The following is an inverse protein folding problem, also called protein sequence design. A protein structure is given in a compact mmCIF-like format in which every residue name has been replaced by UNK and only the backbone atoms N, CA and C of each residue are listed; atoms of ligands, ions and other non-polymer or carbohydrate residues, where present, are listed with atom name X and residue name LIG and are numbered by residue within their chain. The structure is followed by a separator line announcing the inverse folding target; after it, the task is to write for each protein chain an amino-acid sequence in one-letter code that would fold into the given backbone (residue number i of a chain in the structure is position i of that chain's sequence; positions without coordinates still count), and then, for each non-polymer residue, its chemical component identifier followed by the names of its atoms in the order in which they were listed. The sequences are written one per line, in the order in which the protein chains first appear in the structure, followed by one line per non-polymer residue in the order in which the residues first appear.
data_IF_858304169519
#
_entry.id   IF_858304169519
#
_cell.length_a   1.000
_cell.length_b   1.000
_cell.length_c   1.000
_cell.angle_alpha   90.00
_cell.angle_beta   90.00
_cell.angle_gamma   90.00
#
_symmetry.space_group_name_H-M   'P 1'
#
loop_
_entity.id
_entity.type
_entity.pdbx_description
1 polymer ?
#
# COMPACT_ATOMS: atom_id res chain seq x y z
N UNK A 1 8.84 8.80 -9.37
CA UNK A 1 8.04 8.11 -10.39
C UNK A 1 6.67 7.90 -11.27
N UNK A 2 6.52 8.33 -12.14
CA UNK A 2 4.78 8.58 -12.36
C UNK A 2 3.95 7.22 -12.65
N UNK A 3 2.44 6.81 -12.36
CA UNK A 3 1.98 6.10 -12.91
C UNK A 3 0.96 6.69 -14.10
N UNK A 4 0.99 6.27 -15.84
CA UNK A 4 -0.02 6.39 -16.15
C UNK A 4 -0.44 5.51 -16.92
N UNK A 5 -2.03 5.50 -16.33
CA UNK A 5 -3.12 4.19 -17.14
C UNK A 5 -3.90 4.54 -18.49
N UNK A 6 -4.08 4.10 -19.61
CA UNK A 6 -4.61 4.23 -20.76
C UNK A 6 -5.17 3.44 -21.03
N UNK A 7 -6.88 3.14 -21.15
CA UNK A 7 -7.79 2.76 -21.69
C UNK A 7 -7.89 1.47 -21.20
N UNK A 8 -7.87 1.70 -19.56
CA UNK A 8 -7.99 0.45 -18.69
C UNK A 8 -9.25 0.00 -18.53
N UNK A 9 -9.63 -1.73 -18.73
CA UNK A 9 -10.85 -2.01 -18.84
C UNK A 9 -10.46 -3.44 -18.22
N UNK A 10 -11.66 -3.51 -17.11
CA UNK A 10 -11.26 -4.47 -16.19
C UNK A 10 -12.81 -5.40 -15.81
N UNK A 11 -12.58 -6.51 -16.25
CA UNK A 11 -13.83 -7.44 -16.16
C UNK A 11 -13.81 -8.14 -14.56
N UNK A 12 -14.86 -8.10 -13.83
CA UNK A 12 -14.91 -8.93 -12.95
C UNK A 12 -16.60 -10.08 -12.94
N UNK A 13 -16.31 -11.44 -13.10
CA UNK A 13 -17.40 -12.55 -13.49
C UNK A 13 -18.32 -12.23 -14.49
N UNK A 14 -17.71 -11.54 -15.73
CA UNK A 14 -17.83 -11.56 -16.86
C UNK A 14 -18.73 -9.99 -16.98
N UNK A 15 -18.42 -9.08 -15.51
CA UNK A 15 -19.31 -7.76 -16.17
C UNK A 15 -18.15 -6.56 -15.86
N UNK A 16 -18.37 -6.04 -16.54
CA UNK A 16 -17.16 -4.60 -17.01
C UNK A 16 -17.44 -3.53 -15.81
N UNK A 17 -16.42 -3.42 -14.82
CA UNK A 17 -16.35 -2.66 -13.80
C UNK A 17 -15.79 -1.92 -14.03
N UNK A 18 -14.59 -1.65 -14.82
CA UNK A 18 -13.54 -0.41 -15.48
C UNK A 18 -13.95 -0.28 -16.69
N UNK A 19 -14.11 1.01 -17.23
CA UNK A 19 -14.60 1.18 -18.78
C UNK A 19 -13.70 2.39 -18.99
N UNK A 20 -12.48 1.93 -19.96
CA UNK A 20 -11.78 2.42 -20.33
C UNK A 20 -11.24 4.06 -19.73
N UNK A 21 -10.51 3.45 -18.49
CA UNK A 21 -9.64 4.43 -17.76
C UNK A 21 -8.77 5.02 -18.20
N UNK A 22 -8.52 5.94 -18.25
CA UNK A 22 -6.93 6.83 -18.45
C UNK A 22 -6.60 8.05 -17.33
N UNK A 23 -5.35 8.02 -16.70
CA UNK A 23 -5.40 8.50 -15.38
C UNK A 23 -4.00 8.65 -15.83
N UNK A 24 -3.09 9.74 -15.34
CA UNK A 24 -2.00 10.17 -15.00
C UNK A 24 -1.41 10.85 -13.81
N UNK A 25 -0.39 10.03 -13.30
CA UNK A 25 0.10 10.49 -11.68
C UNK A 25 1.26 11.16 -11.92
N UNK A 26 1.76 12.10 -11.57
CA UNK A 26 3.38 12.38 -11.40
C UNK A 26 4.17 12.11 -10.30
N UNK A 27 5.31 11.99 -10.40
CA UNK A 27 6.12 11.53 -9.59
C UNK A 27 6.19 12.21 -8.18
N UNK A 28 5.67 11.89 -7.03
CA UNK A 28 5.29 12.58 -5.72
C UNK A 28 4.35 13.45 -5.38
N UNK A 29 2.99 12.97 -6.61
CA UNK A 29 1.26 13.30 -6.01
C UNK A 29 1.19 12.11 -5.57
N UNK A 30 0.35 12.97 -4.75
CA UNK A 30 -0.97 12.22 -3.32
C UNK A 30 -2.45 12.43 -4.22
N UNK A 31 -2.99 11.47 -4.78
CA UNK A 31 -4.06 11.30 -5.40
C UNK A 31 -5.15 10.29 -4.04
N UNK A 32 -6.50 11.25 -4.24
CA UNK A 32 -7.42 10.67 -3.27
C UNK A 32 -8.65 10.24 -4.20
N UNK A 33 -9.11 9.09 -4.49
CA UNK A 33 -10.18 8.47 -5.27
C UNK A 33 -11.18 8.65 -4.61
N UNK A 34 -12.19 9.29 -4.96
CA UNK A 34 -13.75 9.35 -4.56
C UNK A 34 -14.61 9.06 -5.46
N UNK A 35 -15.85 8.26 -4.59
CA UNK A 35 -16.72 7.90 -5.37
C UNK A 35 -17.62 6.70 -4.45
N UNK A 36 -19.09 6.38 -4.63
CA UNK A 36 -19.57 5.92 -4.24
C UNK A 36 -19.39 4.19 -3.75
N UNK A 37 -19.22 3.68 -3.22
CA UNK A 37 -18.99 2.21 -2.75
C UNK A 37 -19.79 1.55 -3.76
N UNK A 38 -18.80 0.30 -3.89
CA UNK A 38 -19.01 -0.32 -5.36
C UNK A 38 -18.41 0.35 -6.72
N UNK A 39 -18.27 1.85 -6.73
CA UNK A 39 -17.87 2.42 -8.15
C UNK A 39 -16.56 1.54 -9.00
N UNK A 40 -16.01 0.77 -8.63
CA UNK A 40 -14.61 0.08 -8.76
C UNK A 40 -13.18 0.65 -8.65
N UNK A 41 -13.00 1.33 -7.26
CA UNK A 41 -11.74 2.11 -6.76
C UNK A 41 -10.93 0.70 -6.03
N UNK A 42 -11.19 -0.14 -5.43
CA UNK A 42 -11.07 -1.12 -4.89
C UNK A 42 -10.33 -1.91 -6.22
N UNK A 43 -10.79 -2.22 -7.63
CA UNK A 43 -10.78 -3.05 -8.09
C UNK A 43 -9.52 -2.51 -8.88
N UNK A 44 -9.71 -0.89 -9.56
CA UNK A 44 -8.30 -0.28 -10.15
C UNK A 44 -6.91 -0.61 -9.43
N UNK A 45 -7.72 -0.07 -7.84
CA UNK A 45 -5.87 -0.21 -7.38
C UNK A 45 -5.53 -2.00 -7.21
N UNK A 46 -6.33 -2.78 -7.27
CA UNK A 46 -6.16 -4.19 -7.08
C UNK A 46 -5.60 -4.52 -8.76
N UNK A 47 -5.86 -3.86 -9.65
CA UNK A 47 -5.70 -4.30 -11.31
C UNK A 47 -3.77 -3.64 -11.44
N UNK A 48 -3.69 -2.28 -10.46
CA UNK A 48 -2.74 -1.33 -10.70
C UNK A 48 -1.41 -2.10 -9.77
N UNK A 49 -1.57 -2.88 -8.58
CA UNK A 49 -1.19 -4.37 -7.78
C UNK A 49 -0.67 -5.11 -8.17
N UNK A 50 -1.66 -5.43 -10.03
CA UNK A 50 -1.42 -6.65 -10.65
C UNK A 50 -2.12 -7.96 -9.57
N UNK A 51 -2.95 -7.59 -8.89
CA UNK A 51 -3.88 -9.07 -8.29
C UNK A 51 -5.28 -8.96 -9.00
N UNK A 52 -5.32 -7.99 -10.20
CA UNK A 52 -6.66 -8.76 -10.96
C UNK A 52 -5.90 -8.23 -12.17
N UNK A 53 -6.61 -9.62 -13.19
CA UNK A 53 -5.96 -9.74 -14.74
C UNK A 53 -7.01 -8.16 -15.38
N UNK A 54 -6.11 -6.99 -16.54
CA UNK A 54 -6.86 -6.29 -17.14
C UNK A 54 -6.64 -7.04 -18.64
N UNK A 55 -7.86 -6.91 -19.14
CA UNK A 55 -8.93 -7.41 -20.48
C UNK A 55 -8.58 -6.14 -21.62
N UNK A 56 -7.95 -4.91 -21.50
CA UNK A 56 -8.07 -4.43 -22.11
C UNK A 56 -6.87 -2.78 -21.37
N UNK A 57 -6.24 -2.47 -22.39
CA UNK A 57 -5.43 -1.00 -21.21
C UNK A 57 -3.99 -1.27 -21.39
N UNK A 58 -3.18 -0.25 -20.95
CA UNK A 58 -1.96 -0.31 -20.82
C UNK A 58 -1.46 0.41 -18.68
N UNK A 59 -0.88 -0.38 -18.16
CA UNK A 59 -0.48 0.28 -16.78
C UNK A 59 1.29 0.38 -16.63
N UNK A 60 1.48 1.65 -16.56
CA UNK A 60 2.71 1.82 -17.12
C UNK A 60 3.34 2.46 -15.79
N UNK A 61 4.77 2.57 -15.25
CA UNK A 61 5.37 3.23 -14.29
C UNK A 61 6.61 3.77 -15.06
N UNK A 62 6.60 4.90 -14.81
CA UNK A 62 7.34 6.45 -16.03
C UNK A 62 7.30 5.80 -16.73
N UNK A 63 8.29 5.00 -18.14
CA UNK A 63 8.22 4.09 -19.48
C UNK A 63 7.77 2.92 -19.61
N UNK A 64 7.84 2.26 -18.20
CA UNK A 64 7.86 0.83 -18.35
C UNK A 64 6.28 0.64 -18.11
N UNK A 65 5.89 -0.57 -18.78
CA UNK A 65 4.52 -1.37 -19.01
C UNK A 65 4.77 -2.52 -17.54
N UNK A 66 3.83 -2.68 -17.10
CA UNK A 66 3.88 -3.26 -15.88
C UNK A 66 2.39 -4.44 -16.05
N UNK A 67 1.83 -3.62 -17.04
CA UNK A 67 0.19 -4.72 -17.29
C UNK A 67 0.74 -6.32 -16.75
N UNK A 68 1.48 -6.78 -17.40
CA UNK A 68 1.85 -8.58 -17.64
C UNK A 68 2.82 -8.68 -16.81
N UNK A 69 2.97 -8.09 -15.83
CA UNK A 69 4.20 -8.43 -14.29
C UNK A 69 3.41 -8.69 -13.77
N UNK A 70 3.94 -10.08 -12.65
CA UNK A 70 3.76 -10.41 -11.49
C UNK A 70 3.47 -9.65 -10.73
N UNK A 71 2.85 -9.53 -9.65
CA UNK A 71 2.72 -8.36 -8.52
C UNK A 71 4.08 -8.04 -7.86
N UNK A 72 4.67 -8.98 -7.34
CA UNK A 72 5.70 -8.68 -6.77
C UNK A 72 7.08 -7.90 -7.60
N UNK A 73 6.85 -7.86 -8.89
CA UNK A 73 7.47 -7.05 -9.72
C UNK A 73 6.92 -5.59 -10.43
N UNK A 74 6.28 -5.36 -10.02
CA UNK A 74 5.71 -3.74 -10.17
C UNK A 74 6.08 -2.95 -9.57
N UNK A 75 6.40 -2.97 -8.10
CA UNK A 75 7.11 -2.09 -7.39
C UNK A 75 6.22 -1.26 -6.66
N UNK A 76 5.20 -1.46 -7.13
CA UNK A 76 3.69 -0.80 -6.22
C UNK A 76 3.33 -2.19 -4.79
N UNK A 77 2.68 -1.38 -4.18
CA UNK A 77 2.40 -2.16 -2.58
C UNK A 77 1.12 -1.60 -2.27
N UNK A 78 0.39 -2.70 -1.67
CA UNK A 78 -1.38 -2.39 -1.34
C UNK A 78 -1.11 -2.25 -0.05
N UNK A 79 -1.87 -1.52 0.77
CA UNK A 79 -2.48 -1.71 2.30
C UNK A 79 -3.98 -1.35 2.06
N UNK A 80 -4.78 -3.13 2.17
CA UNK A 80 -6.08 -3.25 2.20
C UNK A 80 -6.88 -2.69 3.47
N UNK A 81 -8.16 -2.58 3.16
CA UNK A 81 -8.85 -2.43 4.26
C UNK A 81 -9.04 -3.24 5.71
N UNK A 82 -8.63 -4.19 5.27
CA UNK A 82 -8.49 -5.35 6.57
C UNK A 82 -7.08 -5.90 6.58
N UNK A 83 -6.18 -4.90 6.37
CA UNK A 83 -4.59 -4.34 6.83
C UNK A 83 -4.00 -5.52 6.57
N UNK A 84 -4.14 -6.86 6.36
CA UNK A 84 -3.94 -8.21 6.12
C UNK A 84 -2.42 -8.54 7.01
N UNK A 85 -2.88 -8.36 8.28
CA UNK A 85 -1.72 -8.15 8.91
C UNK A 85 -1.30 -9.64 9.52
N UNK A 86 -0.18 -10.42 9.29
CA UNK A 86 0.15 -11.89 10.08
C UNK A 86 -0.26 -12.04 11.55
N UNK A 87 -1.21 -12.46 12.26
CA UNK A 87 -1.95 -12.60 13.67
C UNK A 87 -0.62 -13.45 14.12
N UNK A 88 -0.06 -14.36 13.92
CA UNK A 88 1.02 -15.30 14.42
C UNK A 88 2.39 -14.64 14.62
N UNK A 89 2.20 -13.50 13.71
CA UNK A 89 3.65 -12.67 13.96
C UNK A 89 3.78 -11.51 15.47
N UNK A 90 5.24 -11.14 15.48
CA UNK A 90 5.60 -9.94 16.25
C UNK A 90 5.00 -8.67 15.44
N UNK A 91 5.04 -7.75 15.82
CA UNK A 91 5.59 -6.51 15.38
C UNK A 91 6.51 -6.10 13.99
N UNK A 92 7.51 -6.59 14.48
CA UNK A 92 9.24 -6.28 14.09
C UNK A 92 9.18 -7.79 12.93
N UNK A 93 8.36 -8.80 13.43
CA UNK A 93 8.43 -9.83 12.41
C UNK A 93 7.47 -9.61 11.27
N UNK A 94 5.74 -8.72 11.16
CA UNK A 94 5.18 -7.85 10.14
C UNK A 94 5.70 -7.05 9.12
N UNK A 95 6.59 -6.25 9.91
CA UNK A 95 7.59 -5.33 9.08
C UNK A 95 8.18 -5.80 8.49
N UNK A 96 9.16 -6.60 9.20
CA UNK A 96 10.61 -7.20 8.46
C UNK A 96 10.20 -8.02 7.38
N UNK A 97 8.67 -8.70 7.05
CA UNK A 97 8.47 -9.79 6.18
C UNK A 97 8.96 -9.62 4.66
N UNK A 98 8.94 -8.71 4.25
CA UNK A 98 9.21 -8.63 3.15
C UNK A 98 10.85 -8.51 3.11
N UNK A 99 11.52 -7.64 3.67
CA UNK A 99 12.96 -7.71 3.62
C UNK A 99 14.02 -9.20 4.43
N UNK A 100 13.20 -10.38 4.86
CA UNK A 100 13.14 -11.38 4.86
C UNK A 100 13.35 -12.48 3.17
N UNK A 101 11.92 -12.12 2.86
CA UNK A 101 12.04 -12.53 2.02
C UNK A 101 13.17 -12.27 0.47
N UNK A 102 13.09 -10.88 0.43
CA UNK A 102 14.88 -10.16 -0.06
C UNK A 102 16.20 -10.92 0.64
N UNK A 103 16.16 -11.74 1.90
CA UNK A 103 17.65 -12.12 2.44
C UNK A 103 18.22 -10.89 2.49
N UNK A 104 17.47 -9.86 3.41
CA UNK A 104 18.39 -8.64 3.76
C UNK A 104 19.54 -8.81 5.12
N UNK A 105 20.18 -9.16 5.15
CA UNK A 105 21.14 -9.28 6.61
C UNK A 105 20.28 -8.76 8.30
N UNK A 106 20.51 -9.17 8.93
CA UNK A 106 19.61 -8.98 10.28
C UNK A 106 19.74 -7.61 11.14
N UNK A 107 21.20 -6.86 10.45
CA UNK A 107 21.58 -5.81 10.91
C UNK A 107 20.58 -4.90 10.53
N UNK A 108 21.15 -4.68 9.61
CA UNK A 108 20.05 -3.70 8.18
C UNK A 108 18.80 -3.93 8.54
N UNK A 109 18.19 -5.35 8.81
CA UNK A 109 16.51 -5.05 9.15
C UNK A 109 16.25 -4.57 9.93
N UNK A 110 16.90 -4.92 11.21
CA UNK A 110 16.45 -4.54 12.37
C UNK A 110 16.75 -2.69 12.51
N UNK A 111 17.99 -2.26 11.97
CA UNK A 111 18.01 -0.88 11.79
C UNK A 111 16.33 -0.14 10.88
N UNK A 112 16.05 -0.69 9.64
CA UNK A 112 15.18 -0.29 9.29
C UNK A 112 14.19 -0.48 9.86
N UNK A 113 13.18 -1.48 10.86
CA UNK A 113 12.31 -1.63 11.11
C UNK A 113 12.26 -0.64 12.45
N UNK A 114 13.59 -0.63 13.06
CA UNK A 114 13.69 0.66 14.06
C UNK A 114 12.92 1.75 13.55
N UNK A 115 14.10 2.15 12.31
CA UNK A 115 13.38 3.52 11.84
C UNK A 115 12.00 3.66 11.42
N UNK A 116 11.69 2.46 10.81
CA UNK A 116 10.18 2.94 10.35
C UNK A 116 8.69 3.06 11.87
N UNK A 117 9.34 2.39 12.74
CA UNK A 117 8.52 2.08 14.02
C UNK A 117 8.59 3.78 14.62
N UNK A 118 9.67 4.29 14.54
CA UNK A 118 10.04 5.63 14.74
C UNK A 118 9.07 6.68 13.82
N UNK A 119 9.13 6.25 12.83
CA UNK A 119 8.07 7.11 11.68
C UNK A 119 7.07 7.24 11.83
N UNK A 120 6.36 5.44 12.42
CA UNK A 120 4.76 5.21 12.48
C UNK A 120 4.46 5.54 14.10
N UNK A 121 5.38 6.25 15.00
CA UNK A 121 5.19 6.45 16.32
C UNK A 121 4.59 5.31 17.34
N UNK A 122 5.55 3.92 16.82
CA UNK A 122 5.60 2.54 17.96
C UNK A 122 6.54 2.24 17.92
N UNK A 123 7.85 3.13 18.36
CA UNK A 123 8.80 2.75 19.38
C UNK A 123 8.30 1.79 20.67
N UNK A 124 9.08 0.85 20.44
CA UNK A 124 9.02 -0.30 21.75
C UNK A 124 7.93 -1.13 21.57
N UNK A 125 7.72 -1.07 20.01
CA UNK A 125 6.27 -2.15 20.28
C UNK A 125 7.21 -3.49 19.25
N UNK A 126 8.32 -3.32 19.38
CA UNK A 126 9.15 -4.62 18.01
C UNK A 126 8.53 -5.87 18.78
N UNK A 127 8.50 -6.10 19.89
CA UNK A 127 8.17 -7.40 19.98
C UNK A 127 6.59 -7.81 20.37
N UNK A 128 5.77 -7.01 20.13
CA UNK A 128 4.48 -6.99 21.02
C UNK A 128 3.56 -7.95 19.88
N UNK A 129 2.78 -8.88 20.22
CA UNK A 129 2.17 -9.69 18.96
C UNK A 129 0.62 -8.56 18.52
N UNK A 130 0.54 -8.63 16.92
CA UNK A 130 -0.40 -8.17 16.71
C UNK A 130 -1.93 -7.87 17.32
N UNK A 131 -2.26 -9.17 18.22
CA UNK A 131 -3.21 -9.33 18.91
C UNK A 131 -3.92 -8.27 20.14
N UNK A 132 -2.03 -7.76 20.60
CA UNK A 132 -2.11 -7.34 21.68
C UNK A 132 -2.37 -5.17 21.47
N UNK A 133 -2.46 -5.31 19.87
CA UNK A 133 -2.59 -3.64 19.68
C UNK A 133 -3.99 -3.23 19.65
N UNK A 134 -4.10 -1.83 19.49
CA UNK A 134 -5.63 -1.42 19.32
C UNK A 134 -5.68 -1.47 17.52
N UNK A 135 -6.79 -0.84 17.29
CA UNK A 135 -6.93 -0.61 15.74
C UNK A 135 -5.82 -0.01 14.86
N UNK A 136 -6.18 1.60 15.17
CA UNK A 136 -4.74 2.38 15.29
C UNK A 136 -3.79 2.13 15.18
N UNK A 137 -3.10 0.92 15.74
CA UNK A 137 -1.91 0.87 15.75
C UNK A 137 -1.71 0.00 15.16
N UNK A 138 -2.40 -0.88 14.93
CA UNK A 138 -2.00 -2.26 13.80
C UNK A 138 -2.39 -1.41 12.47
N UNK A 139 -2.95 -0.53 12.18
CA UNK A 139 -2.95 0.41 11.00
C UNK A 139 -1.26 1.17 10.86
N UNK A 140 -0.88 1.35 12.04
CA UNK A 140 0.11 1.74 11.91
C UNK A 140 1.25 1.13 11.33
N UNK A 141 1.61 -0.19 11.84
CA UNK A 141 2.11 -1.56 11.66
C UNK A 141 2.07 -2.16 10.03
N UNK A 142 0.59 -1.71 9.85
CA UNK A 142 0.38 -2.56 7.99
C UNK A 142 1.40 -1.37 7.28
N UNK A 143 1.37 0.19 7.66
CA UNK A 143 1.94 1.25 6.60
C UNK A 143 3.48 0.70 7.04
N UNK A 144 3.71 0.99 8.15
CA UNK A 144 5.39 -0.04 8.01
C UNK A 144 5.68 -0.68 7.38
N UNK A 145 5.05 -1.88 7.59
CA UNK A 145 5.14 -3.17 6.56
C UNK A 145 5.15 -2.51 5.23
N UNK A 146 3.91 -2.05 4.53
CA UNK A 146 4.06 -1.51 3.37
C UNK A 146 5.24 -0.91 2.75
N UNK A 147 5.70 0.05 3.99
CA UNK A 147 6.94 0.76 3.40
C UNK A 147 8.24 -0.19 3.61
N UNK A 148 8.40 -0.58 4.49
CA UNK A 148 9.28 -1.84 4.27
C UNK A 148 9.64 -2.32 3.16
N UNK A 149 8.59 -2.30 1.99
CA UNK A 149 8.53 -2.99 1.00
C UNK A 149 9.51 -2.28 -0.11
N UNK A 150 9.74 -0.91 0.39
CA UNK A 150 10.24 0.15 -0.60
C UNK A 150 9.76 0.28 -2.03
N UNK A 151 8.09 0.76 -1.30
CA UNK A 151 7.54 0.90 -3.03
C UNK A 151 7.45 1.81 -3.78
N UNK A 152 7.52 1.80 -5.37
CA UNK A 152 7.78 2.98 -5.97
C UNK A 152 6.07 3.62 -5.90
N UNK A 153 5.17 3.07 -5.64
CA UNK A 153 3.81 3.79 -5.71
C UNK A 153 3.42 2.64 -4.57
N UNK A 154 2.85 3.71 -3.42
CA UNK A 154 1.97 3.26 -2.25
C UNK A 154 0.16 3.06 -2.52
N UNK A 155 -0.36 2.52 -2.89
CA UNK A 155 -1.70 1.98 -2.70
C UNK A 155 -2.50 2.06 -1.37
N UNK A 156 -3.36 2.34 -0.87
CA UNK A 156 -4.16 2.53 0.23
C UNK A 156 -5.90 2.24 -0.01
N UNK A 157 -6.17 1.65 0.20
CA UNK A 157 -7.54 0.76 -0.16
C UNK A 157 -8.69 1.08 1.36
N UNK A 158 -9.34 2.37 1.02
CA UNK A 158 -9.89 2.56 2.70
C UNK A 158 -9.16 2.33 3.99
N UNK A 159 -7.79 2.66 4.15
CA UNK A 159 -7.16 2.15 5.20
C UNK A 159 -7.58 3.33 6.21
N UNK A 160 -8.85 3.79 6.16
CA UNK A 160 -9.11 4.38 7.10
C UNK A 160 -10.50 4.57 8.00
N UNK A 161 -11.55 3.46 7.03
CA UNK A 161 -12.51 3.69 7.15
C UNK A 161 -13.23 3.08 8.47
N UNK A 162 -12.29 2.02 9.55
CA UNK A 162 -12.49 1.53 10.24
C UNK A 162 -12.40 2.30 11.29
N UNK A 163 -11.74 3.50 11.70
CA UNK A 163 -11.58 4.22 12.78
C UNK A 163 -12.41 5.18 13.11
N UNK A 164 -12.68 5.79 14.16
CA UNK A 164 -13.32 7.03 14.77
C UNK A 164 -12.36 8.28 14.39
N UNK A 165 -13.37 8.82 14.25
CA UNK A 165 -13.01 10.55 13.17
C UNK A 165 -11.62 11.16 14.09
N UNK A 166 -11.19 10.79 15.28
CA UNK A 166 -9.84 11.53 15.89
C UNK A 166 -8.81 10.62 15.28
N UNK A 167 -8.88 9.38 15.51
CA UNK A 167 -7.68 8.30 14.71
C UNK A 167 -7.37 8.80 13.13
N UNK A 168 -9.15 8.88 12.91
CA UNK A 168 -8.82 9.15 11.07
C UNK A 168 -7.77 10.13 10.93
N UNK A 169 -8.29 11.59 11.69
CA UNK A 169 -7.52 12.54 10.99
C UNK A 169 -6.01 12.34 11.30
N UNK A 170 -5.75 12.08 12.51
CA UNK A 170 -4.13 11.30 12.70
C UNK A 170 -3.52 10.59 12.10
N UNK A 171 -4.40 9.56 11.54
CA UNK A 171 -3.85 8.75 10.41
C UNK A 171 -3.09 9.61 9.07
N UNK A 172 -4.23 10.38 8.50
CA UNK A 172 -4.30 11.00 7.32
C UNK A 172 -2.83 12.27 7.56
N UNK A 173 -3.16 12.73 8.87
CA UNK A 173 -1.52 13.28 8.82
C UNK A 173 -0.34 12.70 8.94
N UNK A 174 -0.50 11.39 9.51
CA UNK A 174 0.95 10.99 9.16
C UNK A 174 0.97 10.26 8.11
N UNK A 175 -0.14 9.94 6.92
CA UNK A 175 0.48 9.45 5.47
C UNK A 175 0.77 10.76 4.97
N UNK A 176 0.46 11.47 5.15
CA UNK A 176 0.67 13.22 4.06
C UNK A 176 2.13 13.40 4.81
N UNK A 177 2.36 13.27 6.49
CA UNK A 177 4.31 13.53 6.46
C UNK A 177 4.60 12.62 5.91
N UNK A 178 4.83 11.16 5.77
CA UNK A 178 5.08 9.98 5.04
C UNK A 178 4.94 10.23 3.54
N UNK A 179 4.61 11.01 3.08
CA UNK A 179 4.21 11.08 1.73
C UNK A 179 5.56 12.28 1.07
N UNK A 180 5.05 13.16 2.11
CA UNK A 180 7.02 14.49 1.86
C UNK A 180 7.97 13.75 2.60
N UNK A 181 7.97 13.38 3.38
CA UNK A 181 9.65 12.98 3.59
C UNK A 181 10.27 11.81 2.78
N UNK A 182 9.28 10.68 2.84
CA UNK A 182 9.60 9.41 1.76
C UNK A 182 9.94 9.70 0.26
N UNK A 183 9.20 11.15 -0.07
CA UNK A 183 9.03 11.33 -1.58
C UNK A 183 8.10 10.24 -2.48
N UNK A 184 6.48 9.53 -1.54
CA UNK A 184 5.82 9.00 -2.02
C UNK A 184 5.25 9.26 -3.39
N UNK A 185 4.71 8.28 -4.06
CA UNK A 185 3.55 8.52 -5.06
C UNK A 185 2.55 7.46 -4.29
#
# INVERSE_FOLDING_TARGET
MSLTIKELCVDLQKTRILKNINLEIRTGEFISLLGASGCGKTTLLKSIAGLLETQEGDIRIDDTSITNLAPEKRGTVIVFQDLRLFPHMTVEQNISFSMDLKKIPKKDKQARVGELLKVVQLEGFEKRKIQEMSGGQRQRVALARALAADPKILLLDEPFSSLDENLRCEMADLVRKLHHEMELT
#
